data_IF_490362000451
#
_entry.id   IF_490362000451
#
_cell.length_a   1.000
_cell.length_b   1.000
_cell.length_c   1.000
_cell.angle_alpha   90.00
_cell.angle_beta   90.00
_cell.angle_gamma   90.00
#
_symmetry.space_group_name_H-M   'P 1'
#
loop_
_entity.id
_entity.type
_entity.pdbx_description
1 polymer ?
#
# COMPACT_ATOMS: atom_id res chain seq x y z
N UNK A 1 1.66 12.94 -13.82
CA UNK A 1 1.70 12.43 -12.92
C UNK A 1 3.08 11.67 -13.20
N UNK A 2 4.57 12.66 -12.32
CA UNK A 2 5.38 12.09 -12.34
C UNK A 2 5.72 10.59 -11.25
N UNK A 3 5.87 9.87 -11.44
CA UNK A 3 6.17 8.85 -10.42
C UNK A 3 7.57 9.16 -9.84
N UNK A 4 8.04 9.69 -8.69
CA UNK A 4 9.36 10.25 -8.29
C UNK A 4 9.58 8.84 -7.26
N UNK A 5 10.20 8.18 -7.77
CA UNK A 5 10.85 6.96 -7.02
C UNK A 5 10.87 5.23 -7.97
N UNK A 6 10.61 5.46 -8.77
CA UNK A 6 10.70 4.28 -9.60
C UNK A 6 12.15 3.95 -10.08
N UNK A 7 13.04 4.21 -9.55
CA UNK A 7 14.23 3.46 -9.63
C UNK A 7 13.79 1.81 -9.36
N UNK A 8 13.84 1.20 -10.46
CA UNK A 8 14.00 -0.38 -10.37
C UNK A 8 15.05 -0.84 -10.07
N UNK A 9 15.40 -0.66 -8.94
CA UNK A 9 16.77 -1.33 -8.08
C UNK A 9 16.24 -2.52 -7.50
N UNK A 10 16.87 -3.20 -8.50
CA UNK A 10 16.93 -4.82 -8.30
C UNK A 10 17.01 -5.19 -6.64
N UNK A 11 15.86 -6.02 -6.91
CA UNK A 11 15.78 -6.04 -5.14
C UNK A 11 16.51 -6.57 -4.43
N UNK A 12 17.82 -6.69 -3.63
CA UNK A 12 18.32 -7.68 -3.10
C UNK A 12 18.04 -8.20 -2.01
N UNK A 13 17.45 -9.65 -2.45
CA UNK A 13 17.22 -10.71 -1.79
C UNK A 13 18.17 -10.73 -0.20
N UNK A 14 19.52 -10.36 -0.25
CA UNK A 14 20.21 -10.82 0.96
C UNK A 14 19.45 -9.67 1.92
N UNK A 15 18.80 -8.96 1.87
CA UNK A 15 17.84 -7.81 2.78
C UNK A 15 17.03 -8.58 3.42
N UNK A 16 16.17 -9.09 2.65
CA UNK A 16 14.86 -10.37 3.42
C UNK A 16 15.55 -10.69 4.36
N UNK A 17 16.20 -11.80 3.51
CA UNK A 17 17.39 -13.06 4.70
C UNK A 17 17.54 -12.50 5.92
N UNK A 18 18.02 -10.93 6.05
CA UNK A 18 19.01 -10.57 6.71
C UNK A 18 18.11 -9.80 8.10
N UNK A 19 16.86 -9.53 7.79
CA UNK A 19 16.23 -8.84 8.32
C UNK A 19 15.62 -9.46 9.47
N UNK A 20 15.08 -8.59 10.49
CA UNK A 20 14.81 -8.88 12.13
C UNK A 20 14.22 -8.19 12.79
N UNK A 21 13.34 -8.75 13.73
CA UNK A 21 12.01 -7.54 14.11
C UNK A 21 13.25 -6.56 14.97
N UNK A 22 12.14 -5.55 14.34
CA UNK A 22 12.31 -3.90 14.69
C UNK A 22 12.74 -3.22 13.43
N UNK A 23 13.29 -4.01 12.69
CA UNK A 23 13.94 -3.52 11.36
C UNK A 23 12.64 -3.06 10.17
N UNK A 24 12.97 -1.33 10.09
CA UNK A 24 12.06 -0.82 9.17
C UNK A 24 12.32 -0.73 7.70
N UNK A 25 11.31 -1.27 6.91
CA UNK A 25 11.18 -1.26 5.68
C UNK A 25 11.42 0.44 4.87
N UNK A 26 12.05 0.33 3.67
CA UNK A 26 12.11 1.75 3.21
C UNK A 26 11.01 2.15 2.63
N UNK A 27 10.61 3.29 3.31
CA UNK A 27 8.84 3.72 3.38
C UNK A 27 8.62 4.33 1.48
N UNK A 28 7.93 4.83 1.45
CA UNK A 28 7.57 5.78 0.34
C UNK A 28 6.18 6.03 0.07
N UNK A 29 6.12 7.48 -0.78
CA UNK A 29 5.18 8.34 -1.19
C UNK A 29 4.56 7.93 -1.86
N UNK A 30 3.05 7.67 -2.20
CA UNK A 30 2.35 7.92 -3.61
C UNK A 30 1.75 9.31 -3.73
N UNK A 31 0.98 9.82 -4.50
CA UNK A 31 0.04 10.84 -4.88
C UNK A 31 0.87 12.20 -5.14
N UNK A 32 0.08 13.30 -4.83
CA UNK A 32 -1.04 13.35 -4.74
C UNK A 32 -2.29 12.98 -5.20
N UNK A 33 -3.03 12.14 -4.55
CA UNK A 33 -3.97 11.49 -5.77
C UNK A 33 -5.41 12.54 -6.09
N UNK A 34 -5.24 12.49 -7.31
CA UNK A 34 -5.70 13.31 -8.57
C UNK A 34 -7.57 12.42 -8.83
N UNK A 35 -8.08 13.27 -9.26
CA UNK A 35 -9.18 12.57 -9.79
C UNK A 35 -8.97 12.07 -11.10
N UNK A 36 -8.20 12.44 -12.04
CA UNK A 36 -7.32 11.71 -13.48
C UNK A 36 -6.83 10.18 -12.86
N UNK A 37 -5.80 10.35 -11.47
CA UNK A 37 -5.16 8.99 -11.22
C UNK A 37 -6.79 8.04 -11.16
N UNK A 38 -7.84 8.74 -10.03
CA UNK A 38 -8.89 7.49 -9.74
C UNK A 38 -9.34 7.40 -11.34
N UNK A 39 -9.62 7.80 -12.23
CA UNK A 39 -10.34 7.20 -13.46
C UNK A 39 -9.20 6.33 -14.30
N UNK A 40 -7.66 6.28 -13.98
CA UNK A 40 -7.21 5.27 -14.61
C UNK A 40 -7.50 3.88 -13.61
N UNK A 41 -7.31 4.32 -12.51
CA UNK A 41 -7.71 2.96 -11.39
C UNK A 41 -8.94 2.91 -12.08
N UNK A 42 -9.55 3.18 -12.06
CA UNK A 42 -11.56 2.48 -12.58
C UNK A 42 -10.38 1.79 -13.54
N UNK A 43 -10.63 2.36 -14.68
CA UNK A 43 -10.16 1.17 -15.72
C UNK A 43 -9.45 0.22 -16.07
N UNK A 44 -8.42 0.31 -15.00
CA UNK A 44 -7.13 -0.41 -14.95
C UNK A 44 -7.57 -1.82 -13.54
N UNK A 45 -8.51 -1.50 -12.65
CA UNK A 45 -8.52 -2.60 -11.96
C UNK A 45 -10.46 -3.00 -12.23
N UNK A 46 -10.97 -2.35 -12.97
CA UNK A 46 -12.44 -3.27 -13.63
C UNK A 46 -13.33 -2.49 -12.36
N UNK A 47 -12.64 -1.61 -10.91
CA UNK A 47 -14.42 -1.25 -9.68
C UNK A 47 -14.12 0.16 -10.46
N UNK A 48 -16.08 0.21 -11.47
CA UNK A 48 -16.39 1.27 -11.68
C UNK A 48 -17.52 1.76 -10.77
N UNK A 49 -17.84 1.41 -9.33
CA UNK A 49 -18.27 2.66 -8.67
C UNK A 49 -18.08 4.10 -8.95
N UNK A 50 -19.70 4.61 -9.57
CA UNK A 50 -19.20 6.16 -9.69
C UNK A 50 -18.20 6.99 -8.18
N UNK A 51 -19.00 6.00 -7.03
CA UNK A 51 -18.60 7.62 -6.19
C UNK A 51 -16.83 7.66 -6.19
N UNK A 52 -16.19 7.13 -7.16
CA UNK A 52 -15.08 7.49 -7.26
C UNK A 52 -14.23 8.47 -8.33
N UNK A 53 -15.54 8.21 -9.15
CA UNK A 53 -14.77 9.31 -10.69
C UNK A 53 -16.07 10.11 -10.79
N UNK A 54 -17.17 10.19 -10.30
CA UNK A 54 -18.63 11.11 -10.84
C UNK A 54 -18.85 12.12 -9.33
N UNK A 55 -18.38 13.38 -9.65
CA UNK A 55 -18.52 13.92 -8.46
C UNK A 55 -20.34 14.38 -8.03
N UNK A 56 -20.94 14.21 -9.19
CA UNK A 56 -22.22 14.30 -8.78
C UNK A 56 -22.99 13.07 -7.77
N UNK A 57 -22.53 11.99 -8.91
CA UNK A 57 -23.02 10.78 -7.21
C UNK A 57 -22.32 11.11 -6.45
N UNK A 58 -21.09 11.21 -6.25
CA UNK A 58 -20.40 11.54 -4.61
C UNK A 58 -21.17 12.39 -4.08
N UNK A 59 -21.42 13.68 -4.62
CA UNK A 59 -22.41 14.28 -3.80
C UNK A 59 -23.33 14.29 -3.13
N UNK A 60 -24.10 13.38 -4.29
CA UNK A 60 -25.41 12.78 -4.18
C UNK A 60 -25.41 12.04 -2.81
N UNK A 61 -24.51 11.37 -2.52
CA UNK A 61 -24.30 10.13 -1.66
C UNK A 61 -23.58 11.16 -0.47
N UNK A 62 -23.43 12.36 -0.31
CA UNK A 62 -23.24 12.93 0.99
C UNK A 62 -21.65 12.81 0.64
N UNK A 63 -21.13 13.11 -0.18
CA UNK A 63 -19.53 13.60 -0.16
C UNK A 63 -19.83 14.39 -0.76
N UNK A 64 -18.35 15.54 -0.13
CA UNK A 64 -17.71 16.60 -0.82
C UNK A 64 -16.96 16.52 -2.10
N UNK A 65 -16.41 15.52 -2.34
CA UNK A 65 -15.80 15.10 -3.83
C UNK A 65 -15.77 13.56 -4.01
N UNK A 66 -15.35 13.22 -5.06
CA UNK A 66 -14.93 11.75 -5.02
C UNK A 66 -13.69 11.82 -4.03
N UNK A 67 -13.30 10.23 -3.98
CA UNK A 67 -12.22 9.72 -2.93
C UNK A 67 -11.96 8.69 -3.54
N UNK A 68 -10.67 8.41 -3.26
CA UNK A 68 -9.73 7.04 -3.81
C UNK A 68 -10.12 5.50 -3.16
N UNK A 69 -10.12 4.62 -4.59
CA UNK A 69 -10.57 3.41 -4.02
C UNK A 69 -9.53 2.52 -2.83
N UNK A 70 -10.02 2.14 -1.99
CA UNK A 70 -9.72 1.42 -0.91
C UNK A 70 -8.21 0.70 -1.03
N UNK A 71 -8.82 -0.06 -2.17
CA UNK A 71 -7.89 -1.27 -3.06
C UNK A 71 -6.66 -0.38 -3.87
N UNK A 72 -6.73 0.48 -4.36
CA UNK A 72 -5.46 1.81 -5.04
C UNK A 72 -4.58 1.84 -3.56
N UNK A 73 -4.96 2.28 -2.48
CA UNK A 73 -3.86 2.45 -1.11
C UNK A 73 -4.03 1.25 -0.75
N UNK A 74 -4.20 -0.28 -0.84
CA UNK A 74 -3.61 -0.98 -0.72
C UNK A 74 -2.93 -1.69 -1.69
N UNK A 75 -2.95 -1.60 -2.99
CA UNK A 75 -2.02 -1.65 -3.74
C UNK A 75 -0.45 -0.95 -3.77
N UNK A 76 -0.45 0.59 -3.33
CA UNK A 76 0.67 1.23 -2.32
C UNK A 76 1.31 -0.10 -1.24
N UNK A 77 0.34 -0.20 -0.34
CA UNK A 77 1.39 -0.90 0.52
C UNK A 77 1.71 -2.59 -0.08
N UNK A 78 0.81 -3.25 -1.28
CA UNK A 78 1.73 -3.95 -1.62
C UNK A 78 2.42 -3.65 -2.46
N UNK A 79 2.86 -2.66 -3.03
CA UNK A 79 4.19 -2.11 -3.82
C UNK A 79 5.41 -1.68 -3.15
N UNK A 80 5.23 -1.55 -1.76
CA UNK A 80 5.84 -1.26 -0.76
C UNK A 80 6.49 -2.48 -0.26
N UNK A 81 6.14 -3.66 -0.13
CA UNK A 81 6.08 -4.90 0.16
C UNK A 81 6.95 -5.00 -1.07
N UNK A 82 7.08 -5.39 -2.51
CA UNK A 82 7.61 -5.96 -3.39
C UNK A 82 8.62 -4.73 -4.41
N UNK A 83 8.65 -3.46 -3.74
CA UNK A 83 9.93 -2.69 -3.60
C UNK A 83 11.34 -3.06 -3.01
N UNK A 84 10.69 -3.89 -1.77
CA UNK A 84 12.11 -4.54 -1.19
C UNK A 84 12.12 -6.09 -0.69
N UNK A 85 11.05 -6.99 -0.93
CA UNK A 85 10.88 -8.23 -1.40
C UNK A 85 10.92 -8.62 -2.80
N UNK A 86 11.20 -9.66 -3.37
CA UNK A 86 10.76 -10.45 -4.61
C UNK A 86 9.01 -10.82 -4.16
N UNK A 87 8.28 -10.74 -5.15
CA UNK A 87 6.76 -11.12 -5.05
C UNK A 87 6.39 -12.28 -4.40
N UNK A 88 7.68 -13.23 -5.26
CA UNK A 88 7.21 -15.06 -4.69
C UNK A 88 7.70 -15.28 -3.02
N UNK A 89 7.98 -14.35 -2.67
CA UNK A 89 8.12 -14.45 -1.37
C UNK A 89 6.99 -14.35 -0.27
N UNK A 90 6.17 -13.41 -0.64
CA UNK A 90 4.69 -12.99 -0.19
C UNK A 90 3.68 -14.45 0.16
N UNK A 91 3.75 -15.12 1.20
CA UNK A 91 2.71 -15.48 1.94
C UNK A 91 1.03 -15.35 2.36
N UNK A 92 1.12 -14.14 3.00
CA UNK A 92 0.07 -13.28 3.59
C UNK A 92 0.28 -12.03 3.26
N UNK A 93 -0.98 -11.45 2.96
CA UNK A 93 -0.93 -9.95 2.43
C UNK A 93 -2.58 -9.61 3.01
N UNK A 94 -2.80 -8.77 4.19
CA UNK A 94 -4.20 -8.56 4.56
C UNK A 94 -4.43 -6.98 5.09
N UNK A 95 -5.36 -6.32 4.89
CA UNK A 95 -5.16 -4.86 5.13
C UNK A 95 -6.96 -4.49 5.92
N UNK A 96 -6.94 -3.95 6.54
CA UNK A 96 -7.90 -2.86 7.10
C UNK A 96 -8.22 -1.51 6.97
N UNK A 97 -8.96 -1.29 6.34
CA UNK A 97 -9.66 0.47 5.55
C UNK A 97 -10.09 1.24 7.53
N UNK A 98 -9.31 1.80 7.42
CA UNK A 98 -9.59 2.75 8.78
C UNK A 98 -10.29 4.06 8.15
N UNK A 99 -10.21 4.75 7.58
CA UNK A 99 -10.37 6.05 6.78
C UNK A 99 -10.42 5.97 5.70
N UNK A 100 -10.87 7.28 4.78
CA UNK A 100 -10.57 7.90 3.80
C UNK A 100 -9.93 8.01 2.91
N UNK A 101 -9.21 8.03 2.32
CA UNK A 101 -8.09 8.46 1.13
C UNK A 101 -9.02 9.96 0.11
N UNK A 102 -8.83 10.75 0.70
CA UNK A 102 -9.14 12.05 -0.20
C UNK A 102 -8.70 12.42 -1.50
N UNK A 103 -9.13 12.86 -2.27
CA UNK A 103 -8.25 13.59 -3.55
C UNK A 103 -7.09 14.62 -2.70
N UNK A 104 -6.39 14.63 -3.34
CA UNK A 104 -5.40 15.55 -3.04
C UNK A 104 -4.34 15.25 -1.64
N UNK A 105 -4.69 14.06 -1.35
CA UNK A 105 -3.90 13.15 -0.30
C UNK A 105 -2.95 12.79 -0.45
N UNK A 106 -1.68 13.00 -0.26
CA UNK A 106 -0.34 11.90 0.08
C UNK A 106 -0.34 10.87 0.88
N UNK A 107 -0.42 9.67 0.22
CA UNK A 107 -0.14 8.14 0.93
C UNK A 107 1.84 7.92 1.61
N UNK A 108 1.36 8.17 2.42
CA UNK A 108 2.78 7.61 3.01
C UNK A 108 2.60 6.31 3.36
N UNK A 109 3.60 5.38 2.75
CA UNK A 109 3.32 3.62 3.22
C UNK A 109 4.88 3.50 4.35
N UNK A 110 4.28 3.15 4.75
CA UNK A 110 5.80 2.52 6.10
C UNK A 110 5.08 0.90 6.33
N UNK A 111 6.28 0.02 6.59
CA UNK A 111 6.14 -0.82 7.00
C UNK A 111 7.31 -1.53 7.97
N UNK A 112 7.46 -2.41 9.65
CA UNK A 112 7.69 -2.70 10.45
C UNK A 112 7.89 -4.88 10.58
N UNK A 113 9.22 -4.91 10.49
CA UNK A 113 9.17 -6.24 10.79
C UNK A 113 9.06 -6.43 12.47
N UNK A 114 8.39 -7.02 12.63
CA UNK A 114 7.87 -7.58 13.58
C UNK A 114 8.13 -8.18 14.79
N UNK A 115 8.20 -9.53 13.70
CA UNK A 115 8.27 -10.99 14.18
C UNK A 115 8.99 -11.50 13.02
N UNK A 116 10.18 -12.51 13.56
CA UNK A 116 10.71 -13.56 12.76
C UNK A 116 10.43 -15.42 13.20
N UNK A 117 9.54 -15.90 12.04
CA UNK A 117 9.49 -17.20 12.75
C UNK A 117 9.89 -18.48 12.10
N UNK A 118 9.52 -19.68 12.58
CA UNK A 118 9.43 -20.77 11.50
C UNK A 118 8.31 -21.32 11.56
N UNK A 119 7.76 -21.65 9.75
CA UNK A 119 6.36 -21.71 9.79
C UNK A 119 6.60 -22.81 8.25
N UNK A 120 6.09 -24.30 8.57
CA UNK A 120 5.95 -24.88 6.99
C UNK A 120 7.26 -25.23 6.30
N UNK A 121 8.10 -25.40 7.16
CA UNK A 121 9.77 -25.44 7.00
C UNK A 121 10.07 -24.59 5.84
N UNK A 122 9.57 -23.34 6.24
CA UNK A 122 10.60 -21.91 5.94
C UNK A 122 10.60 -21.13 7.48
N UNK A 123 11.82 -20.16 7.24
CA UNK A 123 11.81 -18.94 8.03
C UNK A 123 10.84 -17.84 7.58
N UNK A 124 10.12 -17.36 8.36
CA UNK A 124 8.99 -16.17 7.50
C UNK A 124 9.48 -14.51 8.28
N UNK A 125 9.05 -13.90 8.09
CA UNK A 125 8.92 -12.18 8.42
C UNK A 125 7.52 -11.88 8.66
N UNK A 126 7.40 -11.06 9.79
CA UNK A 126 5.58 -10.80 10.08
C UNK A 126 6.27 -9.60 10.11
N UNK A 127 5.66 -8.69 8.97
CA UNK A 127 5.84 -7.01 8.55
C UNK A 127 4.07 -6.13 8.86
N UNK A 128 4.63 -5.85 9.59
CA UNK A 128 3.03 -4.44 9.69
C UNK A 128 3.06 -3.78 8.84
N UNK A 129 1.81 -3.27 8.67
CA UNK A 129 2.03 -2.04 7.46
C UNK A 129 1.23 -0.95 7.99
N UNK A 130 1.41 0.40 7.49
CA UNK A 130 0.42 1.52 7.58
C UNK A 130 0.26 2.33 6.23
N UNK A 131 -0.65 2.82 5.99
CA UNK A 131 -0.44 3.98 4.64
C UNK A 131 -1.25 4.86 5.91
N UNK A 132 -0.75 6.29 5.39
CA UNK A 132 -1.00 7.89 6.29
C UNK A 132 -1.28 8.55 5.56
N UNK A 133 -2.03 9.52 5.88
CA UNK A 133 -1.95 10.96 5.03
C UNK A 133 -0.99 11.89 5.03
N UNK A 134 -0.81 13.10 4.63
CA UNK A 134 0.42 13.99 4.76
C UNK A 134 0.52 14.24 6.23
N UNK A 135 -0.79 14.92 6.36
CA UNK A 135 -1.38 15.02 8.02
C UNK A 135 -1.04 13.96 9.08
N UNK A 136 -0.50 12.44 8.69
CA UNK A 136 -0.20 11.28 9.39
C UNK A 136 -1.81 10.61 9.94
N UNK A 137 -2.75 10.98 9.62
CA UNK A 137 -3.95 10.38 9.86
C UNK A 137 -3.89 8.71 9.25
N UNK A 138 -4.25 8.02 9.83
CA UNK A 138 -3.99 6.68 9.40
C UNK A 138 -5.53 6.16 8.20
N UNK A 139 -4.75 5.94 7.41
CA UNK A 139 -5.70 5.65 6.42
C UNK A 139 -6.64 3.90 6.03
N UNK A 140 -5.04 3.39 5.79
CA UNK A 140 -5.08 1.84 5.36
C UNK A 140 -3.80 0.92 7.23
N UNK A 141 -4.38 0.32 7.79
CA UNK A 141 -3.42 -0.86 8.67
C UNK A 141 -3.35 -1.89 8.08
N UNK A 142 -2.08 -2.96 8.02
CA UNK A 142 -1.95 -4.13 7.41
C UNK A 142 -0.88 -5.02 8.17
N UNK A 143 -1.26 -6.51 8.18
CA UNK A 143 0.13 -7.22 8.07
C UNK A 143 0.13 -7.95 6.82
N UNK A 144 1.49 -8.27 6.85
CA UNK A 144 2.23 -8.97 5.56
C UNK A 144 2.99 -10.31 5.98
N UNK A 145 2.86 -11.51 5.56
CA UNK A 145 4.23 -12.33 5.84
C UNK A 145 5.19 -12.87 4.94
N UNK A 146 6.31 -12.74 5.18
CA UNK A 146 7.36 -13.36 3.83
C UNK A 146 8.40 -14.25 3.98
N UNK A 147 8.35 -15.09 2.88
CA UNK A 147 9.19 -16.32 3.83
C UNK A 147 10.85 -15.81 3.31
N UNK A 148 11.46 -16.20 3.97
CA UNK A 148 13.15 -15.70 3.97
C UNK A 148 13.68 -16.79 2.73
N UNK A 149 15.04 -17.06 2.22
CA UNK A 149 15.70 -18.13 1.82
C UNK A 149 15.79 -19.04 3.05
#
# INVERSE_FOLDING_TARGET
>A
MELRGLDARSVDPRRLDAARAGDALPGFTAGPISRHALALYCGASGDHNPIHVDIDFARAAGMDDVFAHGMLSTAYLARLLTNWAPQSALREFAVRFVAITHVGDEVRCTGQVVERFDAQGETRLRVELQARSQAGELRLSGVAVLATR
#
